data_IF_080839993547
#
_entry.id   IF_080839993547
#
_cell.length_a   1.000
_cell.length_b   1.000
_cell.length_c   1.000
_cell.angle_alpha   90.00
_cell.angle_beta   90.00
_cell.angle_gamma   90.00
#
_symmetry.space_group_name_H-M   'P 1'
#
loop_
_entity.id
_entity.type
_entity.pdbx_description
1 polymer ?
#
# COMPACT_ATOMS: atom_id res chain seq x y z
N UNK A 1 -16.41 -37.99 -14.96
CA UNK A 1 -15.67 -38.48 -13.93
C UNK A 1 -14.10 -38.20 -14.29
N UNK A 2 -13.49 -37.64 -13.64
CA UNK A 2 -12.11 -38.06 -12.96
C UNK A 2 -11.65 -36.94 -11.74
N UNK A 3 -12.05 -37.46 -10.22
CA UNK A 3 -11.05 -36.80 -9.03
C UNK A 3 -11.02 -35.35 -9.33
N UNK A 4 -12.09 -34.33 -8.61
CA UNK A 4 -11.05 -33.16 -7.41
C UNK A 4 -10.31 -33.70 -6.13
N UNK A 5 -9.44 -33.27 -6.17
CA UNK A 5 -8.12 -33.53 -4.87
C UNK A 5 -9.01 -32.42 -3.82
N UNK A 6 -9.42 -32.83 -2.61
CA UNK A 6 -9.94 -31.62 -1.62
C UNK A 6 -8.67 -31.56 -1.06
N UNK A 7 -8.07 -30.34 -1.68
CA UNK A 7 -6.89 -29.76 -0.94
C UNK A 7 -7.23 -28.58 0.44
N UNK A 8 -7.60 -29.54 1.06
CA UNK A 8 -7.79 -29.14 2.93
C UNK A 8 -6.75 -27.74 3.58
N UNK A 9 -6.36 -27.09 2.38
CA UNK A 9 -5.64 -25.76 3.50
C UNK A 9 -6.15 -24.48 2.44
N UNK A 10 -7.28 -24.02 3.32
CA UNK A 10 -7.82 -22.44 3.37
C UNK A 10 -6.85 -21.24 2.98
N UNK A 11 -5.61 -21.34 2.16
CA UNK A 11 -5.06 -20.45 1.93
C UNK A 11 -4.59 -20.01 0.35
N UNK A 12 -5.41 -21.07 -0.65
CA UNK A 12 -4.96 -20.50 -2.10
C UNK A 12 -6.00 -19.43 -2.96
N UNK A 13 -6.38 -18.81 -2.28
CA UNK A 13 -7.96 -17.76 -3.08
C UNK A 13 -6.56 -16.70 -3.92
N UNK A 14 -6.57 -16.61 -4.75
CA UNK A 14 -5.80 -16.16 -5.46
C UNK A 14 -6.64 -14.90 -5.88
N UNK A 15 -6.18 -14.28 -4.94
CA UNK A 15 -7.24 -12.84 -5.17
C UNK A 15 -6.54 -12.31 -6.82
N UNK A 16 -7.27 -12.07 -7.51
CA UNK A 16 -7.27 -11.28 -8.84
C UNK A 16 -7.20 -9.20 -8.63
N UNK A 17 -5.85 -9.06 -8.06
CA UNK A 17 -6.03 -7.79 -8.00
C UNK A 17 -4.51 -7.44 -8.82
N UNK A 18 -5.26 -6.29 -9.58
CA UNK A 18 -3.85 -5.53 -10.17
C UNK A 18 -2.37 -5.29 -9.19
N UNK A 19 -2.73 -5.23 -8.00
CA UNK A 19 -1.56 -5.23 -6.89
C UNK A 19 -2.06 -5.65 -5.17
N UNK A 20 -0.92 -5.66 -4.61
CA UNK A 20 -1.36 -5.99 -3.37
C UNK A 20 0.27 -5.80 -2.36
N UNK A 21 0.44 -4.83 -1.46
CA UNK A 21 1.73 -4.90 -0.69
C UNK A 21 1.36 -4.99 0.80
N UNK A 22 2.36 -5.47 1.16
CA UNK A 22 2.49 -5.21 2.90
C UNK A 22 3.42 -4.72 3.02
N UNK A 23 3.32 -3.91 4.27
CA UNK A 23 4.40 -3.80 5.12
C UNK A 23 4.19 -4.05 6.90
N UNK A 24 4.99 -3.75 7.57
CA UNK A 24 5.04 -4.37 9.43
C UNK A 24 4.67 -3.48 10.00
N UNK A 25 5.42 -1.77 9.71
CA UNK A 25 5.02 -0.73 9.87
C UNK A 25 4.58 0.48 9.22
N UNK A 26 3.41 0.59 9.01
CA UNK A 26 2.94 2.07 8.30
C UNK A 26 3.79 3.59 8.36
N UNK A 27 4.48 3.20 9.77
CA UNK A 27 4.95 4.59 9.67
C UNK A 27 6.12 4.97 8.55
N UNK A 28 6.77 3.86 8.26
CA UNK A 28 7.85 3.85 6.58
C UNK A 28 7.15 4.44 5.46
N UNK A 29 5.93 4.33 5.41
CA UNK A 29 5.32 5.15 4.46
C UNK A 29 4.60 6.19 4.83
N UNK A 30 4.18 6.61 6.21
CA UNK A 30 3.07 7.79 6.34
C UNK A 30 4.36 9.05 6.61
N UNK A 31 5.34 8.69 7.17
CA UNK A 31 6.12 9.62 7.55
C UNK A 31 7.13 10.16 5.76
N UNK A 32 6.96 9.75 5.00
CA UNK A 32 7.39 10.04 3.69
C UNK A 32 6.67 10.45 2.61
N UNK A 33 5.17 10.03 2.98
CA UNK A 33 4.50 11.18 1.95
C UNK A 33 3.62 11.99 2.46
N UNK A 34 3.78 12.32 4.22
CA UNK A 34 3.36 13.70 5.10
C UNK A 34 4.51 14.72 4.19
N UNK A 35 5.55 14.02 3.83
CA UNK A 35 6.53 15.53 2.90
C UNK A 35 5.78 16.14 1.77
N UNK A 36 5.13 15.28 1.29
CA UNK A 36 4.79 15.38 -0.10
C UNK A 36 2.74 16.26 -0.11
N UNK A 37 2.81 15.93 1.32
CA UNK A 37 1.00 16.66 1.47
C UNK A 37 1.00 18.20 0.98
N UNK A 38 1.32 19.03 0.07
CA UNK A 38 0.87 20.31 0.11
C UNK A 38 0.36 20.31 -1.27
N UNK A 39 -0.30 19.12 -1.91
CA UNK A 39 -1.59 19.00 -2.70
C UNK A 39 -2.30 17.98 -2.08
N UNK A 40 -3.59 18.26 -2.81
CA UNK A 40 -4.41 17.07 -2.56
C UNK A 40 -4.75 15.92 -3.40
N UNK A 41 -4.11 15.88 -4.32
CA UNK A 41 -4.09 14.59 -5.56
C UNK A 41 -2.62 14.86 -5.73
N UNK A 42 -2.34 12.89 -5.32
CA UNK A 42 -0.99 12.76 -5.82
C UNK A 42 -1.13 11.88 -6.84
N UNK A 43 -0.17 11.11 -7.53
CA UNK A 43 -0.10 10.22 -8.67
C UNK A 43 0.55 8.76 -8.08
N UNK A 44 0.06 7.93 -7.72
CA UNK A 44 0.51 6.45 -7.72
C UNK A 44 1.10 5.88 -8.81
N UNK A 45 2.13 5.17 -8.64
CA UNK A 45 3.04 4.13 -9.90
C UNK A 45 3.24 2.94 -8.88
N UNK A 46 2.37 1.91 -9.06
CA UNK A 46 3.03 0.28 -8.46
C UNK A 46 4.01 -0.28 -9.40
N UNK A 47 4.89 -1.23 -9.60
CA UNK A 47 5.69 -1.63 -10.04
C UNK A 47 6.19 -2.88 -9.12
N UNK A 48 6.64 -4.16 -9.80
CA UNK A 48 7.93 -4.93 -8.72
C UNK A 48 8.75 -4.45 -8.29
N UNK A 49 9.63 -3.21 -8.95
CA UNK A 49 10.52 -2.11 -7.90
C UNK A 49 10.00 -1.62 -6.90
N UNK A 50 8.74 -1.07 -6.52
CA UNK A 50 8.66 -0.62 -5.50
C UNK A 50 7.06 0.33 -6.25
N UNK A 51 6.72 1.50 -4.95
CA UNK A 51 6.40 2.23 -5.27
C UNK A 51 6.54 3.67 -5.09
N UNK A 52 5.90 4.19 -5.94
CA UNK A 52 6.48 5.82 -6.52
C UNK A 52 4.94 6.89 -6.30
N UNK A 53 4.96 7.69 -5.68
CA UNK A 53 4.18 8.98 -5.42
C UNK A 53 4.43 9.85 -5.86
N UNK A 54 3.63 10.86 -6.79
CA UNK A 54 4.28 11.78 -7.31
C UNK A 54 3.02 12.66 -6.91
N UNK A 55 3.63 14.25 -6.40
CA UNK A 55 2.62 15.08 -6.48
C UNK A 55 3.08 16.64 -7.78
N UNK A 56 2.53 17.45 -8.08
CA UNK A 56 2.49 18.40 -9.22
C UNK A 56 1.82 19.26 -8.48
N UNK A 57 2.42 20.65 -9.09
CA UNK A 57 1.82 22.06 -8.95
C UNK A 57 1.88 22.56 -10.12
N UNK A 58 0.84 22.68 -10.84
CA UNK A 58 0.66 23.90 -11.72
C UNK A 58 1.65 23.58 -12.83
N UNK A 59 2.52 22.74 -13.11
CA UNK A 59 3.25 22.19 -14.26
C UNK A 59 4.72 23.01 -13.83
N UNK A 60 4.96 23.82 -12.45
CA UNK A 60 5.98 24.23 -12.23
C UNK A 60 6.98 23.63 -10.85
N UNK A 61 6.57 22.81 -10.54
CA UNK A 61 6.75 22.08 -8.88
C UNK A 61 6.48 20.54 -9.34
N UNK A 62 6.99 19.48 -9.78
CA UNK A 62 7.01 18.41 -9.38
C UNK A 62 7.82 17.71 -7.90
N UNK A 63 7.14 16.96 -7.15
CA UNK A 63 7.78 16.39 -5.63
C UNK A 63 7.54 14.77 -6.37
N UNK A 64 8.59 14.00 -6.16
CA UNK A 64 8.40 12.68 -6.11
C UNK A 64 8.92 11.79 -4.62
N UNK A 65 8.23 10.89 -4.31
CA UNK A 65 8.61 9.90 -3.24
C UNK A 65 8.95 8.76 -3.97
N UNK A 66 10.07 7.67 -3.47
CA UNK A 66 9.54 6.02 -3.99
C UNK A 66 9.98 5.84 -2.66
N UNK A 67 9.58 4.27 -2.28
CA UNK A 67 9.27 3.52 -1.61
C UNK A 67 10.32 2.72 -2.18
N UNK A 68 11.18 1.40 -1.98
CA UNK A 68 11.82 0.25 -2.79
C UNK A 68 10.60 -0.99 -2.50
N UNK A 69 10.91 -1.96 -2.92
CA UNK A 69 10.40 -2.81 -2.85
C UNK A 69 10.96 -3.79 -1.75
N UNK A 70 11.91 -3.33 -1.26
CA UNK A 70 12.55 -4.00 -0.09
C UNK A 70 12.22 -3.29 1.09
N UNK A 71 11.36 -2.40 1.32
CA UNK A 71 10.86 -2.27 2.62
C UNK A 71 9.37 -2.66 2.70
N UNK A 72 8.52 -3.79 1.51
CA UNK A 72 7.52 -4.13 1.99
C UNK A 72 7.55 -5.75 1.81
N UNK A 73 7.39 -6.69 3.09
CA UNK A 73 6.83 -7.84 3.16
C UNK A 73 6.68 -8.76 2.22
N UNK A 74 5.56 -8.32 1.77
CA UNK A 74 4.79 -8.55 0.52
C UNK A 74 4.87 -7.87 -0.76
N UNK A 75 4.99 -7.90 -1.95
CA UNK A 75 5.02 -6.58 -3.18
C UNK A 75 4.42 -7.93 -3.98
N UNK A 76 2.88 -7.74 -4.68
CA UNK A 76 3.02 -8.37 -6.12
C UNK A 76 2.10 -7.31 -6.58
N UNK A 77 2.74 -7.13 -8.25
CA UNK A 77 2.33 -6.46 -9.30
C UNK A 77 2.28 -7.32 -10.17
N UNK A 78 0.76 -7.45 -10.81
CA UNK A 78 0.75 -8.31 -12.10
C UNK A 78 1.35 -8.13 -13.38
N UNK A 79 1.88 -9.24 -13.41
CA UNK A 79 3.37 -9.05 -14.37
C UNK A 79 3.01 -8.50 -15.06
N UNK A 80 4.40 -7.84 -15.51
CA UNK A 80 4.92 -6.70 -17.06
C UNK A 80 4.11 -5.23 -16.66
N UNK A 81 3.11 -5.49 -15.49
CA UNK A 81 2.36 -3.58 -15.95
C UNK A 81 3.14 -3.14 -14.74
N UNK A 82 3.18 -1.64 -15.01
CA UNK A 82 3.27 -0.29 -13.83
C UNK A 82 1.60 0.11 -13.66
N UNK A 83 0.76 -0.24 -12.63
CA UNK A 83 -0.40 -0.13 -12.06
C UNK A 83 -0.41 1.57 -11.71
N UNK A 84 -1.23 2.44 -11.96
CA UNK A 84 -1.36 3.97 -12.31
C UNK A 84 -2.51 4.22 -11.54
N UNK A 85 -2.58 4.68 -10.53
CA UNK A 85 -4.04 5.71 -9.95
C UNK A 85 -3.79 7.10 -9.29
N UNK A 86 -4.81 7.63 -9.35
CA UNK A 86 -4.93 9.15 -7.98
C UNK A 86 -5.48 8.73 -7.03
N UNK A 87 -4.98 9.18 -5.99
CA UNK A 87 -5.67 9.14 -5.02
C UNK A 87 -5.72 10.74 -4.16
N UNK A 88 -6.73 11.29 -3.36
CA UNK A 88 -6.46 11.74 -2.41
C UNK A 88 -5.39 11.61 -1.49
N UNK A 89 -4.53 12.42 -0.97
CA UNK A 89 -3.22 12.07 -0.31
C UNK A 89 -3.39 12.53 0.80
N UNK A 90 -4.45 13.91 1.66
CA UNK A 90 -5.09 14.20 2.78
C UNK A 90 -5.69 12.87 3.32
N UNK A 91 -6.72 12.36 2.72
CA UNK A 91 -7.82 11.84 3.05
C UNK A 91 -6.68 10.14 3.09
N UNK A 92 -5.54 9.60 2.17
CA UNK A 92 -4.74 8.75 2.36
C UNK A 92 -3.86 8.69 3.57
N UNK A 93 -3.38 10.39 3.98
CA UNK A 93 -2.48 10.03 5.40
C UNK A 93 -3.39 9.91 6.26
N UNK A 94 -4.59 10.61 6.49
CA UNK A 94 -5.61 10.32 7.73
C UNK A 94 -5.72 9.01 7.72
N UNK A 95 -6.17 8.00 6.96
CA UNK A 95 -6.16 7.00 7.02
C UNK A 95 -4.75 5.67 7.15
N UNK A 96 -3.24 6.79 6.99
CA UNK A 96 -2.54 5.95 7.09
C UNK A 96 -2.27 6.30 8.58
N UNK A 97 -2.28 7.21 9.52
CA UNK A 97 -2.41 7.62 10.60
C UNK A 97 -3.07 7.66 11.88
N UNK A 98 -4.47 6.96 11.41
CA UNK A 98 -5.78 6.60 12.28
C UNK A 98 -4.91 6.24 13.91
N UNK A 99 -3.96 5.16 14.04
CA UNK A 99 -3.42 4.33 14.89
C UNK A 99 -1.89 5.49 15.76
N UNK A 100 -1.67 6.32 14.60
CA UNK A 100 -0.58 6.62 15.63
C UNK A 100 -0.50 7.35 17.00
N UNK A 101 -1.81 7.40 17.60
CA UNK A 101 -2.07 8.08 19.03
C UNK A 101 -2.74 6.59 19.70
N UNK A 102 -2.83 5.40 19.27
CA UNK A 102 -3.34 4.70 20.08
C UNK A 102 -2.68 3.67 20.49
N UNK A 103 -0.82 3.94 20.30
CA UNK A 103 -0.28 2.70 21.21
C UNK A 103 0.63 3.48 21.83
N UNK A 104 0.22 3.22 23.34
CA UNK A 104 0.71 3.43 24.47
C UNK A 104 1.92 2.25 25.26
N UNK A 105 1.60 1.10 24.03
CA UNK A 105 2.61 -0.10 24.08
C UNK A 105 4.20 0.20 23.60
N UNK A 106 5.22 0.60 23.78
CA UNK A 106 6.88 0.52 23.00
C UNK A 106 6.69 -1.10 22.59
N UNK A 107 7.43 -0.80 20.78
CA UNK A 107 7.72 -1.69 19.82
C UNK A 107 6.46 -2.40 19.39
N UNK A 108 5.00 -2.17 19.80
CA UNK A 108 4.06 -2.08 19.02
C UNK A 108 3.87 -1.62 17.59
N UNK A 109 3.88 -1.90 16.22
CA UNK A 109 3.57 -1.82 15.20
C UNK A 109 2.74 -1.85 14.49
N UNK A 110 2.17 -0.80 13.59
CA UNK A 110 0.20 -1.01 12.60
C UNK A 110 0.93 -1.63 11.75
N UNK A 111 0.46 -2.88 11.43
CA UNK A 111 0.74 -3.03 9.57
C UNK A 111 -0.13 -2.60 8.73
N UNK A 112 0.41 -2.37 7.76
CA UNK A 112 -0.40 -2.18 6.39
C UNK A 112 -0.80 -3.48 5.12
N UNK A 113 -1.92 -3.60 5.11
CA UNK A 113 -1.98 -4.48 3.49
C UNK A 113 -2.41 -3.45 2.52
N UNK A 114 -2.32 -2.96 1.68
CA UNK A 114 -2.94 -2.39 0.60
C UNK A 114 -3.70 -3.31 -0.78
N UNK A 115 -4.40 -3.47 -1.16
CA UNK A 115 -4.86 -4.07 -2.32
C UNK A 115 -5.67 -2.77 -3.47
N UNK A 116 -5.54 -3.17 -4.62
CA UNK A 116 -6.30 -2.85 -5.54
C UNK A 116 -6.56 -3.97 -6.72
N UNK A 117 -7.84 -4.03 -6.89
CA UNK A 117 -8.51 -5.03 -7.34
C UNK A 117 -8.82 -5.04 -8.90
N UNK A 118 -9.01 -4.11 -9.40
CA UNK A 118 -8.96 -3.50 -10.96
C UNK A 118 -9.01 -2.14 -11.57
N UNK A 119 -8.72 -1.53 -12.61
CA UNK A 119 -8.61 0.03 -13.15
C UNK A 119 -10.23 0.57 -12.44
N UNK A 120 -10.81 1.69 -11.44
CA UNK A 120 -11.35 2.26 -11.03
C UNK A 120 -11.76 1.64 -10.26
N UNK A 121 -11.33 0.46 -9.69
CA UNK A 121 -11.90 0.05 -7.93
C UNK A 121 -11.45 0.87 -7.02
N UNK A 122 -11.97 0.63 -5.79
CA UNK A 122 -11.24 1.74 -4.67
C UNK A 122 -10.01 1.12 -4.30
N UNK A 123 -9.25 1.72 -3.43
CA UNK A 123 -8.30 1.22 -3.09
C UNK A 123 -8.15 0.76 -2.02
N UNK A 124 -7.83 -0.66 -1.44
CA UNK A 124 -8.50 -1.11 -0.41
C UNK A 124 -7.29 -1.30 0.49
N UNK A 125 -7.16 -0.49 1.84
CA UNK A 125 -6.22 -0.27 2.81
C UNK A 125 -6.96 -1.37 4.15
N UNK A 126 -6.05 -2.30 4.51
CA UNK A 126 -6.30 -2.60 6.17
C UNK A 126 -5.33 -3.00 6.98
N UNK A 127 -5.68 -2.23 7.86
CA UNK A 127 -4.52 -2.17 9.49
C UNK A 127 -4.33 -3.59 10.66
N UNK A 128 -3.14 -3.87 10.52
CA UNK A 128 -3.10 -4.90 11.49
C UNK A 128 -2.61 -4.45 12.46
N UNK A 129 -2.71 -5.13 13.69
CA UNK A 129 -0.93 -4.39 15.21
C UNK A 129 0.04 -6.13 15.03
N UNK A 130 0.92 -5.52 14.75
CA UNK A 130 2.00 -6.37 14.61
C UNK A 130 2.77 -6.38 16.14
N UNK A 131 3.32 -7.05 16.72
CA UNK A 131 3.68 -7.43 17.86
C UNK A 131 5.47 -7.80 17.25
N UNK A 132 6.37 -6.74 17.26
CA UNK A 132 8.15 -7.55 17.34
C UNK A 132 8.77 -8.01 19.11
N UNK A 133 9.03 -8.88 18.76
CA UNK A 133 9.40 -9.65 20.45
C UNK A 133 10.82 -9.26 20.27
#
# INVERSE_FOLDING_TARGET
MDYAVHDKTGLNKTTNNLFKLKMDNVKNLSVILKVLNFKEIATCFVSTNGLKVVVEDSKCIQVSAYISSNVFQELHVKENEQITFRIDLSTMLECLTIFDHCSSVPGLTTALMMSYQYEGAPLKMIFSFSYKL
#
